data_IF_135150881829
#
_entry.id   IF_135150881829
#
_cell.length_a   1.000
_cell.length_b   1.000
_cell.length_c   1.000
_cell.angle_alpha   90.00
_cell.angle_beta   90.00
_cell.angle_gamma   90.00
#
_symmetry.space_group_name_H-M   'P 1'
#
loop_
_entity.id
_entity.type
_entity.pdbx_description
1 polymer ?
#
# COMPACT_ATOMS: atom_id res chain seq x y z
N UNK A 1 0.56 -24.20 -22.03
CA UNK A 1 1.57 -24.12 -21.39
C UNK A 1 1.70 -24.04 -19.80
N UNK A 2 2.05 -25.75 -19.35
CA UNK A 2 1.97 -25.39 -17.71
C UNK A 2 3.12 -24.88 -17.51
N UNK A 3 3.40 -23.93 -17.26
CA UNK A 3 4.36 -23.34 -16.26
C UNK A 3 4.60 -24.52 -15.06
N UNK A 4 5.64 -25.52 -15.00
CA UNK A 4 5.37 -25.90 -13.52
C UNK A 4 6.68 -25.52 -12.61
N UNK A 5 5.70 -25.08 -12.01
CA UNK A 5 6.57 -24.41 -10.38
C UNK A 5 7.53 -24.64 -9.90
N UNK A 6 8.52 -25.09 -9.92
CA UNK A 6 9.45 -25.59 -8.84
C UNK A 6 9.65 -24.96 -7.53
N UNK A 7 8.15 -25.15 -6.64
CA UNK A 7 8.60 -24.42 -5.25
C UNK A 7 9.37 -25.22 -4.26
N UNK A 8 9.80 -23.90 -3.99
CA UNK A 8 10.49 -23.70 -2.76
C UNK A 8 10.39 -22.06 -2.64
N UNK A 9 9.58 -21.40 -1.94
CA UNK A 9 8.89 -20.07 -2.17
C UNK A 9 10.14 -19.07 -1.09
N UNK A 10 10.69 -20.26 -0.06
CA UNK A 10 11.34 -19.89 0.51
C UNK A 10 12.22 -18.53 0.10
N UNK A 11 12.74 -17.70 0.63
CA UNK A 11 14.01 -16.21 0.63
C UNK A 11 13.80 -15.51 -1.17
N UNK A 12 12.38 -16.24 -1.46
CA UNK A 12 11.65 -15.63 -2.93
C UNK A 12 11.29 -14.22 -2.91
N UNK A 13 11.04 -13.08 -3.68
CA UNK A 13 10.63 -11.75 -3.79
C UNK A 13 9.38 -12.39 -4.67
N UNK A 14 9.33 -13.06 -5.93
CA UNK A 14 8.49 -13.45 -6.67
C UNK A 14 8.38 -15.20 -7.17
N UNK A 15 7.48 -15.92 -7.53
CA UNK A 15 6.63 -16.62 -7.53
C UNK A 15 7.59 -17.15 -9.44
N UNK A 16 7.29 -15.66 -10.05
CA UNK A 16 7.63 -15.86 -11.15
C UNK A 16 8.98 -16.32 -11.28
N UNK A 17 10.04 -16.83 -12.22
CA UNK A 17 11.44 -17.33 -12.77
C UNK A 17 12.16 -16.03 -13.24
N UNK A 18 11.37 -15.54 -14.19
CA UNK A 18 11.55 -13.91 -14.72
C UNK A 18 11.77 -13.01 -13.89
N UNK A 19 10.88 -12.87 -13.32
CA UNK A 19 11.30 -11.66 -11.51
C UNK A 19 12.50 -11.86 -11.25
N UNK A 20 12.53 -13.21 -10.50
CA UNK A 20 13.98 -13.09 -9.91
C UNK A 20 15.37 -12.81 -10.63
N UNK A 21 15.31 -13.46 -11.91
CA UNK A 21 16.51 -12.65 -12.90
C UNK A 21 16.74 -11.18 -13.19
N UNK A 22 15.51 -10.46 -13.33
CA UNK A 22 15.64 -9.67 -13.27
C UNK A 22 15.60 -8.72 -12.17
N UNK A 23 15.29 -8.96 -10.54
CA UNK A 23 16.03 -8.77 -9.52
C UNK A 23 17.64 -8.40 -9.57
N UNK A 24 18.08 -9.77 -10.03
CA UNK A 24 19.73 -9.47 -9.90
C UNK A 24 20.23 -8.33 -10.71
N UNK A 25 19.57 -8.23 -12.27
CA UNK A 25 20.16 -7.52 -12.68
C UNK A 25 19.91 -6.07 -12.26
N UNK A 26 18.81 -5.62 -11.72
CA UNK A 26 18.40 -4.56 -11.72
C UNK A 26 19.42 -3.75 -10.15
N UNK A 27 19.62 -4.75 -9.00
CA UNK A 27 20.54 -4.71 -8.06
C UNK A 27 22.13 -4.69 -8.70
N UNK A 28 22.41 -5.15 -9.65
CA UNK A 28 23.76 -4.76 -10.10
C UNK A 28 23.94 -3.10 -10.89
N UNK A 29 23.08 -3.36 -11.39
CA UNK A 29 22.21 -1.99 -11.94
C UNK A 29 22.49 -0.43 -11.48
N UNK A 30 22.68 -1.02 -9.77
CA UNK A 30 22.11 0.22 -8.73
C UNK A 30 20.78 0.94 -9.07
N UNK A 31 20.16 0.13 -9.68
CA UNK A 31 18.57 0.53 -9.47
C UNK A 31 17.30 0.23 -8.48
N UNK A 32 16.73 0.87 -8.61
CA UNK A 32 15.45 0.08 -6.98
C UNK A 32 13.95 0.04 -8.27
N UNK A 33 13.33 -1.26 -7.37
CA UNK A 33 12.39 -1.77 -7.82
C UNK A 33 11.88 -1.32 -6.80
N UNK A 34 9.93 -2.28 -7.19
CA UNK A 34 9.09 -2.06 -6.44
C UNK A 34 8.88 -2.50 -4.99
N UNK A 35 9.59 -3.78 -4.85
CA UNK A 35 9.90 -4.35 -3.47
C UNK A 35 10.92 -3.58 -2.56
N UNK A 36 11.67 -2.78 -2.86
CA UNK A 36 12.64 -2.34 -2.27
C UNK A 36 11.99 -0.58 -1.72
N UNK A 37 10.97 -0.47 -2.97
CA UNK A 37 10.34 1.10 -2.24
C UNK A 37 9.50 0.75 -1.13
N UNK A 38 8.42 -0.54 -1.81
CA UNK A 38 7.66 -0.96 -0.66
C UNK A 38 8.23 -1.10 0.91
N UNK A 39 9.01 -1.70 1.15
CA UNK A 39 9.76 -1.56 2.21
C UNK A 39 10.34 -0.49 3.01
N UNK A 40 10.07 0.68 2.12
CA UNK A 40 10.53 1.74 3.07
C UNK A 40 9.14 2.42 3.41
N UNK A 41 8.51 2.59 2.80
CA UNK A 41 7.22 2.95 2.70
C UNK A 41 5.92 2.31 3.66
N UNK A 42 5.96 1.21 3.51
CA UNK A 42 5.24 -0.08 4.73
C UNK A 42 5.35 0.59 6.33
N UNK A 43 6.85 1.07 6.27
CA UNK A 43 6.52 1.26 8.03
C UNK A 43 6.19 2.66 8.09
N UNK A 44 5.64 3.40 7.41
CA UNK A 44 5.28 4.83 7.56
C UNK A 44 4.08 5.17 7.40
N UNK A 45 3.35 3.79 6.68
CA UNK A 45 1.94 4.14 6.05
C UNK A 45 0.67 4.67 7.35
N UNK A 46 0.21 5.93 6.62
CA UNK A 46 -0.49 6.70 7.16
C UNK A 46 -1.62 5.45 7.85
N UNK A 47 -2.04 5.44 9.44
CA UNK A 47 -3.02 4.76 9.41
C UNK A 47 -4.24 5.19 9.08
N UNK A 48 -4.73 6.39 9.17
CA UNK A 48 -5.91 6.95 8.60
C UNK A 48 -6.16 6.64 7.19
N UNK A 49 -5.23 6.45 6.50
CA UNK A 49 -5.22 5.93 4.59
C UNK A 49 -5.87 4.33 4.61
N UNK A 50 -4.73 3.62 5.53
CA UNK A 50 -5.05 2.41 5.16
C UNK A 50 -6.33 1.43 6.22
N UNK A 51 -7.07 2.70 7.25
CA UNK A 51 -8.21 2.04 7.68
C UNK A 51 -9.22 2.66 6.72
N UNK A 52 -9.31 2.91 5.67
CA UNK A 52 -10.29 4.18 4.46
C UNK A 52 -11.08 5.34 5.75
N UNK A 53 -10.12 5.64 6.66
CA UNK A 53 -10.66 7.33 7.48
C UNK A 53 -10.05 8.49 7.36
N UNK A 54 -9.79 8.28 6.04
CA UNK A 54 -8.70 9.94 5.52
C UNK A 54 -9.64 10.26 3.98
N UNK A 55 -10.17 11.29 3.80
CA UNK A 55 -10.96 11.73 2.64
C UNK A 55 -10.19 12.78 2.33
N UNK A 56 -9.42 13.08 1.26
CA UNK A 56 -9.59 14.18 0.37
C UNK A 56 -9.96 14.83 -0.96
N UNK A 57 -11.64 14.77 -0.88
CA UNK A 57 -12.52 14.82 -2.50
C UNK A 57 -12.76 16.65 -2.38
N UNK A 58 -12.81 17.53 -1.37
CA UNK A 58 -12.81 18.45 -1.27
C UNK A 58 -11.54 19.43 -0.54
N UNK A 59 -11.37 20.95 -1.61
CA UNK A 59 -10.40 21.54 -0.43
C UNK A 59 -10.65 22.16 0.61
N UNK A 60 -12.00 21.36 1.71
CA UNK A 60 -11.82 21.51 2.98
C UNK A 60 -11.27 19.90 3.78
N UNK A 61 -10.77 19.34 2.90
CA UNK A 61 -9.54 18.23 3.21
C UNK A 61 -8.32 18.76 3.43
N UNK A 62 -7.71 17.45 4.10
CA UNK A 62 -7.87 15.74 4.39
C UNK A 62 -8.70 15.97 6.01
N UNK A 63 -10.02 15.48 5.87
CA UNK A 63 -10.66 15.02 6.99
C UNK A 63 -10.16 13.76 7.48
N UNK A 64 -9.83 13.54 8.22
CA UNK A 64 -9.34 12.51 9.40
C UNK A 64 -10.23 12.03 10.38
N UNK A 65 -10.76 10.93 10.31
CA UNK A 65 -11.61 10.59 11.21
C UNK A 65 -10.91 10.14 12.67
N UNK A 66 -11.15 10.03 13.51
CA UNK A 66 -10.69 9.18 14.84
C UNK A 66 -12.59 9.33 15.41
N UNK A 67 -12.09 7.27 15.53
CA UNK A 67 -12.87 6.85 16.46
C UNK A 67 -13.09 7.00 17.71
N UNK A 68 -12.02 7.17 17.96
CA UNK A 68 -12.48 7.48 19.91
C UNK A 68 -12.27 8.66 20.51
N UNK A 69 -12.21 9.90 19.35
CA UNK A 69 -12.38 11.36 19.86
C UNK A 69 -13.59 11.89 19.21
N UNK A 70 -13.60 13.10 19.19
CA UNK A 70 -14.30 14.02 18.31
C UNK A 70 -14.44 14.42 17.22
N UNK A 71 -13.62 13.80 16.42
CA UNK A 71 -13.42 14.15 15.02
C UNK A 71 -14.29 12.69 14.20
N UNK A 72 -15.55 12.49 14.29
CA UNK A 72 -16.74 11.32 14.12
C UNK A 72 -17.15 11.60 12.63
N UNK A 73 -17.10 12.53 12.13
CA UNK A 73 -17.11 13.55 10.86
C UNK A 73 -16.53 14.32 10.00
N UNK A 74 -16.42 14.26 8.37
CA UNK A 74 -15.49 15.08 7.85
C UNK A 74 -16.32 16.56 7.81
N UNK A 75 -15.95 17.89 7.87
CA UNK A 75 -16.04 18.78 7.61
C UNK A 75 -17.64 19.08 6.67
N UNK A 76 -17.72 18.17 5.52
CA UNK A 76 -19.04 18.05 5.11
C UNK A 76 -20.27 17.14 5.76
N UNK A 77 -19.68 16.88 7.18
CA UNK A 77 -20.49 15.65 7.63
C UNK A 77 -20.58 14.44 7.55
N UNK A 78 -19.99 14.05 6.21
CA UNK A 78 -19.62 12.41 5.79
C UNK A 78 -19.00 11.82 7.35
N UNK A 79 -19.75 10.46 7.28
CA UNK A 79 -19.16 9.81 8.22
C UNK A 79 -18.23 8.22 7.54
N UNK A 80 -17.35 7.58 8.94
CA UNK A 80 -16.04 6.76 8.61
C UNK A 80 -16.97 5.49 7.48
N UNK A 81 -18.30 5.03 7.42
CA UNK A 81 -18.71 3.88 6.61
C UNK A 81 -18.69 4.61 5.05
N UNK A 82 -19.55 5.69 5.17
CA UNK A 82 -19.60 6.21 3.93
C UNK A 82 -17.99 7.13 3.37
N UNK A 83 -16.95 7.19 3.89
CA UNK A 83 -15.81 7.42 3.58
C UNK A 83 -14.62 6.57 3.30
N UNK A 84 -15.58 5.66 3.50
CA UNK A 84 -14.66 3.86 2.95
C UNK A 84 -15.20 3.64 1.73
N UNK A 85 -16.37 4.18 1.53
CA UNK A 85 -16.91 3.82 0.17
C UNK A 85 -16.37 4.12 -0.99
N UNK A 86 -16.24 5.65 -0.94
CA UNK A 86 -15.56 6.72 -1.65
C UNK A 86 -14.62 6.28 -2.74
#
# INVERSE_FOLDING_TARGET
>A
MSETILEKTEGRVSYHDSVEEMLIRIREDGMSNVFDRWASQEKIRCKFCLEGLSCQLCSQGPCRINLKGEQGKGVCGIGPDAMAMR
#
